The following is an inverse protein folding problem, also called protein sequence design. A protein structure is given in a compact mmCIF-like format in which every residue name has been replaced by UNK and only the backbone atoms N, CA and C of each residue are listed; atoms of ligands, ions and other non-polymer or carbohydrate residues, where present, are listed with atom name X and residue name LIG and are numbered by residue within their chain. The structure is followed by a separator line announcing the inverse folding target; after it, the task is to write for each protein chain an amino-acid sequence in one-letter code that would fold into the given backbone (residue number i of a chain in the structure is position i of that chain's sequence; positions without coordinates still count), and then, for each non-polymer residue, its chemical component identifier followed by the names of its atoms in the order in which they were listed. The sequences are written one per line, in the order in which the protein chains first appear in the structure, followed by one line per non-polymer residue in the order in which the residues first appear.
data_IF_892433381629
#
_entry.id   IF_892433381629
#
_cell.length_a   1.000
_cell.length_b   1.000
_cell.length_c   1.000
_cell.angle_alpha   90.00
_cell.angle_beta   90.00
_cell.angle_gamma   90.00
#
_symmetry.space_group_name_H-M   'P 1'
#
loop_
_entity.id
_entity.type
_entity.pdbx_description
1 polymer ?
#
# COMPACT_ATOMS: atom_id res chain seq x y z
N UNK A 1 -20.64 3.77 -9.26
CA UNK A 1 -19.59 2.99 -8.59
C UNK A 1 -18.84 3.63 -8.25
N UNK A 2 -18.27 3.12 -6.57
CA UNK A 2 -17.16 3.79 -5.98
C UNK A 2 -16.12 3.73 -6.39
N UNK A 3 -15.15 4.68 -6.81
CA UNK A 3 -13.86 4.42 -7.28
C UNK A 3 -13.18 3.64 -6.90
N UNK A 4 -13.05 2.75 -5.85
CA UNK A 4 -12.05 2.18 -5.13
C UNK A 4 -12.39 0.49 -5.63
N UNK A 5 -13.54 0.58 -5.67
CA UNK A 5 -14.07 -1.15 -5.11
C UNK A 5 -13.07 -2.35 -6.02
N UNK A 6 -12.17 -1.67 -7.08
CA UNK A 6 -11.16 -2.34 -7.49
C UNK A 6 -10.60 -3.14 -6.93
N UNK A 7 -9.68 -2.62 -5.43
CA UNK A 7 -9.37 -3.15 -4.58
C UNK A 7 -9.64 -3.91 -3.60
N UNK A 8 -10.90 -4.38 -3.53
CA UNK A 8 -11.64 -5.78 -3.07
C UNK A 8 -11.08 -6.69 -3.61
N UNK A 9 -10.53 -6.51 -4.81
CA UNK A 9 -10.31 -7.80 -5.93
C UNK A 9 -8.69 -8.32 -5.38
N UNK A 10 -8.12 -7.28 -4.53
CA UNK A 10 -6.55 -7.59 -3.95
C UNK A 10 -6.44 -8.07 -2.36
N UNK A 11 -5.63 -9.23 -2.18
CA UNK A 11 -5.15 -10.10 -0.65
C UNK A 11 -4.71 -8.45 -0.39
N UNK A 12 -4.13 -7.76 -1.24
CA UNK A 12 -2.56 -7.17 -0.21
C UNK A 12 -3.64 -5.78 0.68
N UNK A 13 -4.98 -5.46 -0.20
CA UNK A 13 -5.35 -4.50 0.51
C UNK A 13 -6.72 -4.28 1.44
N UNK A 14 -6.91 -6.08 2.06
CA UNK A 14 -7.84 -6.42 3.09
C UNK A 14 -7.80 -5.75 4.05
N UNK A 15 -6.79 -5.11 4.51
CA UNK A 15 -6.18 -3.67 6.10
C UNK A 15 -7.16 -2.69 5.74
N UNK A 16 -7.42 -2.44 4.87
CA UNK A 16 -8.76 -1.01 4.61
C UNK A 16 -9.75 -1.08 4.56
N UNK A 17 -10.31 -0.65 5.58
CA UNK A 17 -12.22 -1.55 6.01
C UNK A 17 -12.79 -0.57 4.87
N UNK A 18 -14.18 -1.55 3.89
CA UNK A 18 -14.85 -1.11 2.94
C UNK A 18 -15.28 0.32 3.35
N UNK A 19 -15.90 0.92 4.41
CA UNK A 19 -16.11 2.16 4.36
C UNK A 19 -15.15 3.09 4.09
N UNK A 20 -13.83 3.00 4.45
CA UNK A 20 -12.70 4.02 3.97
C UNK A 20 -12.70 3.74 2.35
N UNK A 21 -13.36 2.94 1.80
CA UNK A 21 -12.89 2.87 0.02
C UNK A 21 -14.29 3.94 -0.26
N UNK A 22 -14.67 4.08 0.56
CA UNK A 22 -15.89 5.60 -0.33
C UNK A 22 -15.14 6.72 0.44
N UNK A 23 -14.36 7.02 1.31
CA UNK A 23 -13.92 7.93 1.85
C UNK A 23 -12.78 8.46 1.59
N UNK A 24 -11.68 7.68 1.20
CA UNK A 24 -10.31 8.04 0.45
C UNK A 24 -10.48 7.82 -1.03
N UNK A 25 -9.43 9.33 -1.33
CA UNK A 25 -8.84 8.51 -3.29
C UNK A 25 -8.26 7.44 -3.10
N UNK A 26 -8.18 6.71 -3.06
CA UNK A 26 -7.23 5.69 -3.47
C UNK A 26 -7.05 4.89 -5.26
N UNK A 27 -7.67 5.68 -5.92
CA UNK A 27 -7.57 5.66 -7.40
C UNK A 27 -6.18 5.33 -7.81
N UNK A 28 -5.25 5.56 -7.23
CA UNK A 28 -3.66 5.43 -7.96
C UNK A 28 -2.86 4.73 -7.21
N UNK A 29 -4.11 3.83 -6.24
CA UNK A 29 -3.24 2.54 -5.91
C UNK A 29 -3.42 0.94 -7.17
N UNK A 30 -2.32 0.31 -6.88
CA UNK A 30 -2.17 -0.99 -7.95
C UNK A 30 -3.01 -1.64 -7.46
N UNK A 31 -3.94 -2.83 -8.17
CA UNK A 31 -3.60 -4.87 -8.02
C UNK A 31 -2.39 -4.79 -8.33
N UNK A 32 -1.85 -5.78 -7.90
CA UNK A 32 -0.65 -6.66 -8.11
C UNK A 32 -1.13 -7.77 -8.90
N UNK A 33 -0.41 -8.84 -9.97
CA UNK A 33 -0.23 -10.08 -9.96
C UNK A 33 -0.71 -10.87 -8.68
N UNK A 34 -1.56 -12.10 -8.45
CA UNK A 34 -1.24 -12.89 -6.92
C UNK A 34 -0.13 -13.26 -6.76
N UNK A 35 1.08 -13.71 -7.26
CA UNK A 35 2.56 -14.06 -6.68
C UNK A 35 3.05 -12.83 -6.23
N UNK A 36 2.79 -11.67 -6.74
CA UNK A 36 3.12 -10.18 -5.91
C UNK A 36 2.69 -9.58 -5.15
N UNK A 37 1.64 -9.71 -4.94
CA UNK A 37 0.39 -9.45 -4.02
C UNK A 37 0.90 -10.47 -2.72
N UNK A 38 0.76 -11.78 -2.85
CA UNK A 38 0.88 -12.53 -1.62
C UNK A 38 3.07 -12.55 -0.87
N UNK A 39 3.57 -12.34 -2.32
CA UNK A 39 5.24 -11.45 -1.83
C UNK A 39 4.98 -10.25 -1.26
N UNK A 40 4.40 -9.55 -1.49
CA UNK A 40 4.07 -7.90 -1.07
C UNK A 40 3.47 -8.56 0.52
N UNK A 41 2.41 -8.90 0.85
CA UNK A 41 1.70 -9.27 1.80
C UNK A 41 2.40 -9.39 3.12
N UNK A 42 3.33 -10.62 2.71
CA UNK A 42 4.07 -11.49 3.34
C UNK A 42 5.22 -10.96 4.20
N UNK A 43 5.80 -9.89 3.55
CA UNK A 43 6.77 -8.22 4.13
C UNK A 43 6.72 -7.84 4.64
N UNK A 44 4.89 -7.12 4.47
CA UNK A 44 4.47 -6.53 5.77
C UNK A 44 3.98 -7.11 6.71
N UNK A 45 3.23 -8.65 6.82
CA UNK A 45 3.28 -9.47 8.21
C UNK A 45 4.80 -8.89 8.49
N UNK A 46 5.22 -9.46 7.84
CA UNK A 46 7.11 -10.39 8.73
C UNK A 46 7.68 -8.97 9.41
N UNK A 47 7.66 -7.86 8.80
CA UNK A 47 7.51 -6.26 9.40
C UNK A 47 6.79 -5.38 10.07
N UNK A 48 5.53 -6.36 10.56
CA UNK A 48 4.55 -5.37 11.05
C UNK A 48 4.46 -4.43 10.20
N UNK A 49 3.90 -3.71 9.19
CA UNK A 49 3.73 -2.88 8.35
C UNK A 49 2.41 -3.03 7.33
N UNK A 50 1.58 -2.05 6.97
CA UNK A 50 0.89 -2.07 5.74
C UNK A 50 1.73 -1.76 4.44
N UNK A 51 1.65 -2.31 3.28
CA UNK A 51 2.41 -2.18 2.54
C UNK A 51 0.81 -1.70 1.42
N UNK A 52 1.42 -0.56 0.50
CA UNK A 52 0.63 -0.26 -0.46
C UNK A 52 1.13 0.35 -1.58
N UNK A 53 0.63 -0.45 -2.96
CA UNK A 53 1.62 0.22 -4.30
C UNK A 53 0.90 1.06 -4.86
N UNK A 54 1.96 2.07 -5.29
CA UNK A 54 0.79 3.09 -6.21
C UNK A 54 1.63 3.04 -7.89
N UNK A 55 0.51 3.96 -8.20
CA UNK A 55 1.23 4.18 -9.76
C UNK A 55 2.54 4.95 -9.91
N UNK A 56 3.60 4.29 -11.07
CA UNK A 56 4.29 5.71 -11.24
C UNK A 56 4.66 7.06 -11.46
N UNK A 57 4.77 8.15 -10.61
CA UNK A 57 4.50 9.89 -10.64
C UNK A 57 3.22 10.15 -10.01
N UNK A 58 2.74 9.36 -8.84
CA UNK A 58 1.84 9.44 -7.83
C UNK A 58 2.15 11.01 -7.32
N UNK A 59 0.92 11.90 -7.47
CA UNK A 59 0.92 12.91 -6.34
C UNK A 59 0.04 12.63 -5.19
N UNK A 60 0.66 13.05 -3.88
CA UNK A 60 -0.04 13.13 -2.87
C UNK A 60 -1.54 13.22 -3.03
N UNK A 61 -2.74 12.70 -2.99
CA UNK A 61 -4.33 13.42 -3.44
C UNK A 61 -4.68 13.98 -1.60
N UNK A 62 -5.36 14.90 -1.98
CA UNK A 62 -5.82 15.42 -0.49
C UNK A 62 -7.03 13.96 -0.12
N UNK A 63 -7.12 13.81 0.98
CA UNK A 63 -7.86 12.30 1.47
C UNK A 63 -6.74 11.35 0.85
N UNK A 64 -5.87 11.26 0.27
CA UNK A 64 -5.43 10.15 -0.14
C UNK A 64 -4.51 9.55 1.66
N UNK A 65 -4.21 7.97 0.87
CA UNK A 65 -3.64 7.34 2.67
C UNK A 65 -2.24 8.26 2.74
N UNK A 66 -1.71 8.74 1.97
CA UNK A 66 -0.23 9.59 1.58
C UNK A 66 -0.17 10.75 2.78
N UNK A 67 -1.37 11.40 2.46
CA UNK A 67 -2.00 12.26 3.21
C UNK A 67 -2.74 12.71 5.03
N UNK A 68 -3.12 11.15 4.93
CA UNK A 68 -4.54 10.58 5.94
C UNK A 68 -3.57 10.04 7.24
N UNK A 69 -2.63 9.13 6.65
CA UNK A 69 -1.62 8.50 7.33
C UNK A 69 -0.02 8.25 7.49
N UNK A 70 0.10 7.87 9.06
CA UNK A 70 1.81 8.09 9.01
C UNK A 70 2.64 6.90 8.47
N UNK A 71 3.49 7.36 7.60
CA UNK A 71 4.32 6.51 7.10
C UNK A 71 4.94 5.47 8.22
N UNK A 72 5.29 3.48 7.90
CA UNK A 72 6.21 2.84 8.81
C UNK A 72 7.97 3.21 8.96
N UNK A 73 8.33 3.16 9.90
CA UNK A 73 9.52 3.17 10.30
C UNK A 73 9.87 1.71 10.47
N UNK A 74 11.16 1.92 9.13
CA UNK A 74 11.56 0.45 8.27
C UNK A 74 12.87 0.40 8.74
N UNK A 75 13.35 -0.75 9.90
CA UNK A 75 14.68 -1.31 9.91
C UNK A 75 15.08 -1.59 8.63
N UNK A 76 16.86 -1.49 9.17
CA UNK A 76 17.47 -1.67 7.28
C UNK A 76 17.06 -2.82 6.48
N UNK A 77 17.39 -4.04 7.27
CA UNK A 77 16.77 -5.30 6.85
C UNK A 77 15.21 -5.28 6.02
N UNK A 78 14.30 -4.13 6.40
CA UNK A 78 13.12 -4.14 5.78
C UNK A 78 13.17 -3.20 4.63
N UNK A 79 13.94 -2.57 5.21
CA UNK A 79 14.30 -1.22 3.95
C UNK A 79 14.63 -2.19 2.73
N UNK A 80 16.13 -2.90 2.97
CA UNK A 80 16.35 -3.94 1.76
C UNK A 80 15.32 -4.68 1.00
N UNK A 81 14.46 -5.01 1.64
CA UNK A 81 13.96 -6.31 1.30
C UNK A 81 12.67 -5.43 0.41
N UNK A 82 12.01 -4.26 0.66
CA UNK A 82 11.48 -3.88 0.16
C UNK A 82 11.52 -2.78 -0.87
N UNK A 83 12.87 -2.35 -0.69
CA UNK A 83 13.33 -1.74 -2.04
C UNK A 83 14.23 -2.94 -3.47
N UNK A 84 14.22 -4.22 -2.70
CA UNK A 84 14.23 -5.36 -3.94
C UNK A 84 12.67 -5.98 -4.21
N UNK A 85 11.89 -5.44 -3.68
CA UNK A 85 10.33 -6.19 -3.93
C UNK A 85 10.12 -4.77 -4.96
N UNK A 86 10.65 -3.43 -4.70
CA UNK A 86 9.82 -2.65 -5.61
C UNK A 86 10.79 -2.33 -7.20
N UNK A 87 11.94 -3.04 -6.98
CA UNK A 87 12.07 -3.31 -8.46
C UNK A 87 11.51 -4.24 -9.53
N UNK A 88 10.61 -5.18 -8.91
CA UNK A 88 9.47 -6.00 -9.51
C UNK A 88 8.12 -5.55 -9.78
N UNK A 89 7.73 -4.09 -9.60
CA UNK A 89 7.23 -3.24 -9.79
C UNK A 89 7.15 -2.66 -10.94
N UNK A 90 7.79 -2.63 -11.83
CA UNK A 90 7.84 -2.26 -13.02
C UNK A 90 7.71 -0.56 -12.88
N UNK A 91 8.45 0.25 -11.65
CA UNK A 91 8.58 1.38 -11.55
C UNK A 91 7.16 1.81 -10.99
N UNK A 92 6.12 1.12 -10.45
CA UNK A 92 5.44 1.45 -9.46
C UNK A 92 5.92 2.00 -8.25
N UNK A 93 5.52 2.18 -6.91
CA UNK A 93 6.22 2.94 -5.55
C UNK A 93 5.56 1.86 -4.72
N UNK A 94 6.47 1.43 -3.78
CA UNK A 94 6.14 1.05 -2.48
C UNK A 94 5.88 1.62 -1.20
N UNK A 95 4.99 1.97 -0.84
CA UNK A 95 4.51 3.11 0.35
C UNK A 95 4.57 1.59 1.78
N UNK A 96 5.25 2.02 2.74
CA UNK A 96 4.68 1.01 4.02
C UNK A 96 4.26 2.53 5.08
N UNK A 97 3.06 1.79 5.71
CA UNK A 97 2.49 2.63 6.36
C UNK A 97 2.30 1.53 8.34
N UNK A 98 2.32 2.95 8.78
CA UNK A 98 2.69 2.27 10.35
C UNK A 98 1.56 1.19 10.64
N UNK A 99 1.58 0.44 11.32
CA UNK A 99 0.80 -0.78 11.82
C UNK A 99 0.66 -1.02 13.37
N UNK A 100 -1.02 -0.76 14.07
CA UNK A 100 -1.59 -0.18 13.60
C UNK A 100 -1.60 1.20 12.99
N UNK A 101 -2.65 1.71 11.96
CA UNK A 101 -2.85 2.84 11.20
C UNK A 101 -2.67 4.05 12.38
N UNK A 102 -1.71 5.14 11.87
CA UNK A 102 -1.82 5.63 12.52
C UNK A 102 -2.13 7.17 11.72
N UNK A 103 -3.11 8.75 12.25
CA UNK A 103 -3.38 9.16 11.25
C UNK A 103 -2.15 10.38 11.57
N UNK A 104 -1.90 11.47 10.96
CA UNK A 104 -0.59 12.52 11.32
C UNK A 104 -1.50 13.16 12.25
#
# INVERSE_FOLDING_TARGET
MTPNYFLTKSLLYEWIPDFELNVYDLSDLVVLDQGLEKECKAIGEQFHTFLAIYKKGTIAKPKGLCTTFKYAILDSKALDLCQKFEEKLGGNILVAYAKPLERW
#
